data_IF_007261265033
#
_entry.id   IF_007261265033
#
_cell.length_a   1.000
_cell.length_b   1.000
_cell.length_c   1.000
_cell.angle_alpha   90.00
_cell.angle_beta   90.00
_cell.angle_gamma   90.00
#
_symmetry.space_group_name_H-M   'P 1'
#
loop_
_entity.id
_entity.type
_entity.pdbx_description
1 polymer ?
#
# COMPACT_ATOMS: atom_id res chain seq x y z
N UNK A 1 -33.97 14.77 -103.98
CA UNK A 1 -35.10 15.16 -102.87
C UNK A 1 -34.84 14.48 -101.45
N UNK A 2 -33.65 13.62 -101.70
CA UNK A 2 -33.20 12.79 -100.01
C UNK A 2 -31.77 13.47 -99.47
N UNK A 3 -31.13 15.02 -100.28
CA UNK A 3 -30.08 15.24 -99.56
C UNK A 3 -30.69 16.73 -98.96
N UNK A 4 -31.86 17.26 -99.22
CA UNK A 4 -32.52 18.04 -98.49
C UNK A 4 -33.04 18.60 -96.83
N UNK A 5 -33.75 16.71 -96.97
CA UNK A 5 -34.27 16.22 -95.81
C UNK A 5 -33.28 15.73 -94.72
N UNK A 6 -32.03 15.72 -95.07
CA UNK A 6 -31.25 15.46 -94.16
C UNK A 6 -29.86 16.62 -93.26
N UNK A 7 -30.39 18.16 -94.37
CA UNK A 7 -30.26 19.09 -93.59
C UNK A 7 -31.14 19.79 -92.69
N UNK A 8 -32.47 19.73 -92.96
CA UNK A 8 -33.31 19.91 -91.42
C UNK A 8 -33.16 18.91 -90.70
N UNK A 9 -33.20 17.99 -90.51
CA UNK A 9 -32.89 17.40 -89.51
C UNK A 9 -31.88 17.54 -88.33
N UNK A 10 -30.82 18.14 -88.87
CA UNK A 10 -29.69 18.92 -88.20
C UNK A 10 -29.67 19.80 -87.89
N UNK A 11 -30.32 20.74 -88.25
CA UNK A 11 -30.88 22.25 -88.14
C UNK A 11 -31.68 22.07 -86.93
N UNK A 12 -32.82 20.79 -87.03
CA UNK A 12 -33.59 20.82 -85.93
C UNK A 12 -32.97 20.38 -84.74
N UNK A 13 -31.93 19.01 -84.81
CA UNK A 13 -31.34 18.63 -83.70
C UNK A 13 -30.51 19.71 -82.94
N UNK A 14 -29.59 20.73 -83.59
CA UNK A 14 -28.54 21.62 -83.10
C UNK A 14 -29.65 23.17 -82.58
N UNK A 15 -30.91 22.71 -82.91
CA UNK A 15 -32.06 24.52 -81.87
C UNK A 15 -32.25 23.44 -80.94
N UNK A 16 -32.96 22.60 -81.05
CA UNK A 16 -33.11 21.32 -79.85
C UNK A 16 -32.18 21.39 -78.71
N UNK A 17 -30.92 21.60 -79.09
CA UNK A 17 -29.14 21.16 -78.30
C UNK A 17 -29.35 22.52 -77.67
N UNK A 18 -29.34 23.28 -78.64
CA UNK A 18 -29.52 24.78 -77.80
C UNK A 18 -30.59 25.43 -76.95
N UNK A 19 -31.68 25.00 -77.30
CA UNK A 19 -32.67 25.18 -76.12
C UNK A 19 -32.83 24.34 -75.03
N UNK A 20 -32.04 23.27 -74.98
CA UNK A 20 -31.77 22.38 -74.06
C UNK A 20 -30.87 22.58 -73.04
N UNK A 21 -29.64 23.67 -73.66
CA UNK A 21 -28.75 24.09 -72.73
C UNK A 21 -28.75 25.07 -72.79
N UNK A 22 -30.01 25.80 -72.93
CA UNK A 22 -30.66 26.83 -72.08
C UNK A 22 -31.00 27.31 -71.42
N UNK A 23 -32.16 26.16 -71.45
CA UNK A 23 -32.94 25.67 -69.82
C UNK A 23 -32.25 25.14 -69.41
N UNK A 24 -30.79 24.42 -68.99
CA UNK A 24 -30.13 23.84 -67.78
C UNK A 24 -29.03 24.76 -67.04
N UNK A 25 -28.47 26.25 -67.98
CA UNK A 25 -28.10 27.57 -67.52
C UNK A 25 -28.56 27.96 -66.99
N UNK A 26 -30.20 27.88 -67.04
CA UNK A 26 -31.15 28.67 -66.11
C UNK A 26 -31.43 28.69 -64.59
N UNK A 27 -30.79 26.94 -63.84
CA UNK A 27 -31.06 26.91 -62.12
C UNK A 27 -30.28 27.60 -61.64
N UNK A 28 -30.47 29.13 -61.25
CA UNK A 28 -28.99 29.87 -60.76
C UNK A 28 -29.00 28.46 -59.42
N UNK A 29 -27.81 28.25 -59.62
CA UNK A 29 -27.28 28.20 -58.05
C UNK A 29 -27.30 29.28 -56.95
N UNK A 30 -28.53 29.61 -56.11
CA UNK A 30 -28.85 30.13 -55.07
C UNK A 30 -27.52 29.11 -54.12
N UNK A 31 -26.39 29.33 -53.95
CA UNK A 31 -26.06 29.11 -52.88
C UNK A 31 -26.54 30.02 -51.61
N UNK A 32 -27.02 29.66 -51.06
CA UNK A 32 -27.24 30.02 -49.68
C UNK A 32 -25.94 29.86 -49.30
N UNK A 33 -25.22 31.00 -48.83
CA UNK A 33 -24.49 30.58 -47.78
C UNK A 33 -24.49 29.90 -46.51
N UNK A 34 -24.14 28.99 -46.50
CA UNK A 34 -24.22 28.13 -45.12
C UNK A 34 -23.54 28.84 -44.13
N UNK A 35 -23.87 29.56 -43.23
CA UNK A 35 -23.91 29.90 -42.63
C UNK A 35 -23.63 29.17 -41.43
N UNK A 36 -21.93 28.91 -41.38
CA UNK A 36 -21.93 28.13 -40.48
C UNK A 36 -22.49 27.96 -39.15
N UNK A 37 -23.53 27.24 -39.23
CA UNK A 37 -24.43 26.72 -37.80
C UNK A 37 -23.59 26.99 -36.45
N UNK A 38 -23.16 27.92 -35.87
CA UNK A 38 -22.56 27.48 -34.25
C UNK A 38 -23.64 26.54 -33.31
N UNK A 39 -22.35 25.49 -33.34
CA UNK A 39 -22.60 24.29 -32.51
C UNK A 39 -22.28 25.12 -30.71
N UNK A 40 -23.57 24.81 -30.29
CA UNK A 40 -24.20 24.34 -29.22
C UNK A 40 -23.02 23.80 -28.42
N UNK A 41 -22.08 23.99 -27.18
CA UNK A 41 -20.65 23.72 -26.58
C UNK A 41 -21.18 23.93 -25.39
N UNK A 42 -21.15 22.92 -24.17
CA UNK A 42 -20.57 23.03 -23.06
C UNK A 42 -18.63 23.58 -22.57
N UNK A 43 -19.36 24.53 -21.67
CA UNK A 43 -17.49 24.88 -21.41
C UNK A 43 -17.62 24.55 -20.58
N UNK A 44 -16.38 24.51 -19.83
CA UNK A 44 -15.65 25.29 -18.05
C UNK A 44 -14.48 25.69 -18.37
N UNK A 45 -14.32 26.97 -17.58
CA UNK A 45 -13.43 28.21 -17.39
C UNK A 45 -11.97 27.44 -17.20
N UNK A 46 -10.80 28.05 -16.85
CA UNK A 46 -10.10 27.09 -16.68
C UNK A 46 -9.72 27.92 -14.94
N UNK A 47 -9.53 26.73 -14.34
CA UNK A 47 -9.37 27.05 -12.93
C UNK A 47 -8.06 27.23 -12.50
N UNK A 48 -7.24 28.25 -11.72
CA UNK A 48 -6.42 28.58 -10.85
C UNK A 48 -6.30 28.21 -9.40
N UNK A 49 -5.77 26.58 -9.75
CA UNK A 49 -6.13 26.28 -7.48
C UNK A 49 -5.10 25.94 -7.27
N UNK A 50 -4.57 25.53 -6.58
CA UNK A 50 -3.99 24.46 -5.52
C UNK A 50 -4.16 22.94 -5.81
N UNK A 51 -3.33 22.27 -6.63
CA UNK A 51 -3.98 20.40 -7.03
C UNK A 51 -3.11 19.99 -6.11
N UNK A 52 -3.60 18.80 -5.40
CA UNK A 52 -2.36 17.40 -4.60
C UNK A 52 -1.98 16.82 -5.34
N UNK A 53 -0.92 16.49 -4.80
CA UNK A 53 0.37 15.49 -5.08
C UNK A 53 -0.19 14.63 -4.96
N UNK A 54 -0.72 13.69 -5.18
CA UNK A 54 -0.32 11.97 -4.53
C UNK A 54 0.00 10.88 -5.31
N UNK A 55 0.20 9.92 -5.09
CA UNK A 55 0.49 8.55 -5.40
C UNK A 55 -0.66 7.51 -4.99
N UNK A 56 -0.96 7.05 -5.74
CA UNK A 56 -1.84 6.14 -5.54
C UNK A 56 -1.25 4.27 -5.61
N UNK A 57 -0.93 3.33 -5.09
CA UNK A 57 -0.49 2.45 -4.26
C UNK A 57 -1.59 1.25 -4.28
N UNK A 58 -1.38 0.05 -4.63
CA UNK A 58 -2.24 -1.40 -3.93
C UNK A 58 -0.93 -1.35 -2.36
N UNK A 59 -2.01 -1.76 -1.63
CA UNK A 59 -1.77 -2.34 -0.29
C UNK A 59 -2.14 -3.64 -0.12
N UNK A 60 -1.67 -4.06 0.73
CA UNK A 60 -2.23 -5.39 2.16
C UNK A 60 -2.74 -4.66 3.29
N UNK A 61 -3.07 -4.54 4.17
CA UNK A 61 -3.48 -4.27 5.88
C UNK A 61 -2.84 -5.70 6.70
N UNK A 62 -1.79 -5.43 7.06
CA UNK A 62 -1.21 -6.13 8.43
C UNK A 62 -1.74 -5.52 9.70
N UNK A 63 -1.61 -6.70 10.81
CA UNK A 63 -1.59 -6.04 12.08
C UNK A 63 -0.44 -5.43 12.91
N UNK A 64 -0.56 -4.46 13.57
CA UNK A 64 1.03 -3.17 13.20
C UNK A 64 2.04 -4.40 14.70
N UNK A 65 1.21 -5.71 15.33
CA UNK A 65 1.95 -6.32 16.10
C UNK A 65 1.11 -7.70 15.88
N UNK A 66 1.91 -8.75 15.63
CA UNK A 66 1.32 -10.05 15.45
C UNK A 66 2.67 -10.97 16.19
N UNK A 67 2.44 -12.10 16.47
CA UNK A 67 3.51 -13.20 17.26
C UNK A 67 3.26 -14.10 16.63
N UNK A 68 4.16 -14.97 15.96
CA UNK A 68 4.05 -16.63 15.80
C UNK A 68 4.13 -17.12 16.81
N UNK A 69 3.63 -18.20 17.19
CA UNK A 69 3.89 -18.85 18.43
C UNK A 69 4.49 -20.46 18.10
N UNK A 70 5.75 -20.67 18.18
CA UNK A 70 6.17 -21.59 18.07
C UNK A 70 6.57 -22.53 19.55
N UNK A 71 6.70 -23.84 19.43
CA UNK A 71 7.01 -24.44 20.45
C UNK A 71 8.35 -24.31 20.97
N UNK A 72 9.18 -24.16 21.95
CA UNK A 72 10.72 -24.11 22.74
C UNK A 72 10.92 -25.49 23.11
N UNK A 73 10.18 -26.19 23.48
CA UNK A 73 10.43 -27.42 24.11
C UNK A 73 9.58 -28.72 23.05
N UNK A 74 10.27 -29.74 22.75
CA UNK A 74 9.74 -30.84 21.99
C UNK A 74 8.96 -31.79 23.39
N UNK A 75 7.78 -32.14 22.57
CA UNK A 75 7.03 -32.87 23.59
C UNK A 75 5.44 -33.07 22.95
N UNK A 76 4.69 -34.21 23.58
CA UNK A 76 3.65 -34.13 23.17
C UNK A 76 2.44 -33.43 24.16
N UNK A 77 1.74 -32.53 23.12
CA UNK A 77 0.38 -31.83 23.79
C UNK A 77 -0.39 -32.04 24.59
N UNK A 78 -0.44 -31.68 26.02
CA UNK A 78 -1.39 -32.26 26.90
C UNK A 78 -2.85 -32.05 27.25
N UNK A 79 -2.64 -30.36 27.06
CA UNK A 79 -3.72 -29.57 26.79
C UNK A 79 -3.71 -28.46 26.35
N UNK A 80 -5.03 -28.15 25.57
CA UNK A 80 -4.78 -26.68 25.07
C UNK A 80 -6.26 -26.13 26.00
N UNK A 81 -5.80 -24.68 26.39
CA UNK A 81 -6.21 -23.84 27.41
C UNK A 81 -6.84 -22.80 26.31
N UNK A 82 -6.71 -22.54 25.47
CA UNK A 82 -7.57 -21.66 24.39
C UNK A 82 -8.25 -22.08 22.81
N UNK A 83 -9.24 -21.46 22.32
CA UNK A 83 -9.54 -21.95 21.78
C UNK A 83 -9.38 -20.44 20.86
N UNK A 84 -9.60 -21.14 19.18
CA UNK A 84 -9.88 -19.93 17.91
C UNK A 84 -10.73 -19.45 18.17
N UNK A 85 -9.78 -17.94 17.86
CA UNK A 85 -10.36 -16.33 18.10
C UNK A 85 -10.91 -16.07 19.35
N UNK A 86 -10.25 -16.66 20.53
CA UNK A 86 -10.27 -15.97 21.60
C UNK A 86 -9.33 -15.25 22.12
N UNK A 87 -9.97 -14.46 23.19
CA UNK A 87 -8.73 -13.22 23.58
C UNK A 87 -7.61 -13.65 24.62
N UNK A 88 -6.69 -13.48 24.70
CA UNK A 88 -5.73 -13.93 25.76
C UNK A 88 -4.78 -12.32 26.25
N UNK A 89 -4.34 -12.55 27.31
CA UNK A 89 -3.51 -11.62 27.93
C UNK A 89 -1.56 -11.83 27.92
N UNK A 90 -1.50 -11.13 27.95
CA UNK A 90 0.42 -11.07 27.93
C UNK A 90 0.99 -12.55 28.99
N UNK A 91 1.07 -13.58 28.97
CA UNK A 91 2.03 -14.21 29.94
C UNK A 91 1.14 -15.57 30.02
N UNK A 92 -0.45 -15.48 29.52
CA UNK A 92 -1.53 -16.17 29.29
C UNK A 92 -0.86 -17.93 28.92
N UNK A 93 -1.26 -18.68 29.41
CA UNK A 93 -0.64 -20.42 29.15
C UNK A 93 -1.72 -20.52 28.02
N UNK A 94 -1.02 -21.22 26.78
CA UNK A 94 -2.20 -21.40 25.70
C UNK A 94 -1.83 -23.14 25.52
N UNK A 95 -0.61 -24.16 25.77
CA UNK A 95 -0.75 -25.01 25.55
C UNK A 95 0.11 -25.74 26.59
N UNK A 96 -0.05 -26.51 27.52
CA UNK A 96 0.73 -27.34 28.08
C UNK A 96 1.24 -28.59 27.61
N UNK A 97 2.61 -28.77 27.82
CA UNK A 97 3.73 -30.13 26.73
C UNK A 97 3.65 -31.05 28.06
N UNK A 98 3.85 -32.33 27.73
CA UNK A 98 4.46 -33.40 28.61
C UNK A 98 5.54 -33.07 29.54
N UNK A 99 5.72 -31.84 30.86
CA UNK A 99 6.74 -32.49 31.74
C UNK A 99 7.58 -33.43 32.22
N UNK A 100 7.27 -34.38 32.12
CA UNK A 100 7.39 -35.71 33.27
C UNK A 100 8.88 -36.09 32.49
N UNK A 101 9.36 -35.85 31.39
CA UNK A 101 10.74 -35.92 30.69
C UNK A 101 11.75 -34.68 31.51
N UNK A 102 11.25 -33.67 31.34
CA UNK A 102 11.60 -32.48 31.90
C UNK A 102 11.71 -32.60 33.22
N UNK A 103 10.81 -32.76 34.16
CA UNK A 103 10.99 -32.93 35.60
C UNK A 103 12.05 -34.19 35.78
N UNK A 104 11.86 -35.29 35.34
CA UNK A 104 12.61 -36.39 35.43
C UNK A 104 14.46 -35.90 35.45
N UNK A 105 14.94 -35.08 34.29
CA UNK A 105 15.90 -34.22 34.71
C UNK A 105 16.29 -33.30 34.89
N UNK A 106 15.41 -32.43 35.53
CA UNK A 106 15.35 -31.72 36.85
C UNK A 106 16.13 -32.27 37.71
N UNK A 107 15.06 -33.57 38.66
CA UNK A 107 15.56 -34.48 39.34
C UNK A 107 16.94 -34.93 39.29
N UNK A 108 17.66 -35.52 38.11
CA UNK A 108 18.69 -36.03 37.83
C UNK A 108 19.89 -34.74 37.93
N UNK A 109 19.79 -34.02 37.77
CA UNK A 109 20.91 -32.39 37.64
C UNK A 109 20.80 -32.16 39.43
N UNK A 110 19.73 -31.81 39.73
CA UNK A 110 19.59 -31.50 41.46
C UNK A 110 20.68 -32.98 42.45
N UNK A 111 20.36 -34.10 41.39
CA UNK A 111 20.92 -34.80 42.37
C UNK A 111 22.95 -34.73 41.92
N UNK A 112 22.93 -34.52 40.82
CA UNK A 112 24.60 -34.77 40.85
C UNK A 112 24.67 -33.20 41.04
N UNK A 113 23.81 -32.05 41.14
CA UNK A 113 24.57 -30.75 41.75
C UNK A 113 24.61 -31.27 43.76
N UNK A 114 23.53 -32.00 43.99
CA UNK A 114 23.89 -32.53 45.39
C UNK A 114 25.35 -33.15 45.66
N UNK A 115 25.88 -34.22 45.08
CA UNK A 115 26.63 -34.96 44.72
C UNK A 115 28.03 -33.81 44.20
N UNK A 116 28.12 -33.22 43.70
CA UNK A 116 29.39 -31.97 43.43
C UNK A 116 29.35 -31.17 44.83
N UNK A 117 28.26 -30.70 45.47
CA UNK A 117 28.62 -29.42 47.00
C UNK A 117 28.47 -30.94 47.96
N UNK A 118 28.43 -32.34 47.81
CA UNK A 118 28.84 -33.02 49.08
C UNK A 118 30.92 -33.17 48.94
N UNK A 119 31.51 -33.22 47.50
CA UNK A 119 32.51 -33.27 47.59
C UNK A 119 33.42 -32.22 47.48
N UNK A 120 32.56 -31.10 47.61
CA UNK A 120 32.93 -28.99 47.67
C UNK A 120 33.48 -29.45 49.27
N UNK A 121 32.17 -29.91 50.28
CA UNK A 121 32.22 -29.72 51.76
C UNK A 121 33.38 -30.21 52.17
N UNK A 122 33.73 -31.79 51.44
CA UNK A 122 34.85 -32.52 51.87
C UNK A 122 35.79 -32.00 51.64
N UNK A 123 36.36 -31.73 50.45
CA UNK A 123 37.52 -30.97 50.05
C UNK A 123 38.07 -29.67 51.09
N UNK A 124 37.11 -28.59 51.39
CA UNK A 124 36.92 -27.83 52.11
C UNK A 124 37.17 -28.11 53.82
N UNK A 125 36.95 -29.40 54.39
CA UNK A 125 37.17 -29.45 55.28
C UNK A 125 38.23 -31.03 55.40
N UNK A 126 38.81 -31.12 54.70
CA UNK A 126 40.18 -31.38 54.43
C UNK A 126 41.49 -30.05 54.34
N UNK A 127 40.65 -29.27 53.44
CA UNK A 127 42.01 -27.72 53.58
C UNK A 127 41.86 -27.50 54.34
N UNK A 128 40.62 -26.85 55.14
CA UNK A 128 40.79 -26.88 56.81
C UNK A 128 41.36 -27.58 57.75
N UNK A 129 41.62 -28.91 57.78
CA UNK A 129 42.22 -29.84 58.94
C UNK A 129 43.65 -29.53 58.36
N UNK A 130 44.32 -29.06 57.24
CA UNK A 130 45.63 -29.18 56.80
C UNK A 130 45.94 -28.07 57.21
N UNK A 131 45.41 -27.03 57.20
CA UNK A 131 45.97 -25.83 57.66
C UNK A 131 46.84 -25.40 58.34
N UNK A 132 46.15 -25.91 59.94
CA UNK A 132 46.99 -25.40 61.07
C UNK A 132 48.60 -26.47 60.79
N UNK A 133 48.66 -27.77 60.37
CA UNK A 133 49.30 -28.63 60.03
C UNK A 133 50.26 -27.88 59.47
N UNK A 134 49.95 -27.10 58.80
CA UNK A 134 50.74 -26.63 57.65
C UNK A 134 51.29 -25.00 58.43
N UNK A 135 51.39 -24.55 59.08
CA UNK A 135 51.44 -23.72 60.08
C UNK A 135 52.82 -23.94 61.05
N UNK A 136 52.35 -25.15 61.38
CA UNK A 136 53.65 -26.03 62.26
C UNK A 136 54.91 -26.43 61.91
N UNK A 137 54.64 -27.00 60.39
CA UNK A 137 55.66 -27.71 59.90
C UNK A 137 55.12 -28.91 59.59
N UNK A 138 54.02 -29.67 59.97
CA UNK A 138 54.17 -31.23 59.77
C UNK A 138 53.69 -31.67 58.81
N UNK A 139 53.38 -31.10 57.53
CA UNK A 139 53.42 -31.15 56.19
C UNK A 139 53.61 -30.47 54.97
N UNK A 140 54.34 -30.67 54.18
CA UNK A 140 54.79 -30.21 52.97
C UNK A 140 53.77 -29.03 52.08
N UNK A 141 54.36 -27.72 51.74
CA UNK A 141 53.78 -26.78 51.04
C UNK A 141 52.81 -27.58 49.73
N UNK A 142 53.72 -28.71 48.69
CA UNK A 142 52.98 -29.34 48.13
C UNK A 142 51.53 -30.15 48.08
N UNK A 143 51.42 -30.75 49.54
CA UNK A 143 50.23 -31.84 50.35
C UNK A 143 49.44 -30.45 50.42
N UNK A 144 50.03 -29.25 51.18
CA UNK A 144 49.00 -28.39 51.11
C UNK A 144 48.41 -27.62 49.96
N UNK A 145 49.17 -27.44 48.97
CA UNK A 145 48.53 -26.92 47.23
C UNK A 145 47.37 -27.76 46.67
N UNK A 146 48.04 -29.10 46.72
CA UNK A 146 47.31 -30.13 45.97
C UNK A 146 46.39 -29.96 46.81
N UNK A 147 45.56 -29.41 48.39
CA UNK A 147 44.27 -29.79 48.51
C UNK A 147 42.97 -28.79 48.33
N UNK A 148 44.76 -27.58 48.35
CA UNK A 148 43.43 -26.31 47.83
C UNK A 148 43.24 -26.28 45.97
N UNK A 149 44.17 -26.90 45.52
CA UNK A 149 43.57 -27.04 44.08
C UNK A 149 41.87 -27.95 44.15
N UNK A 150 42.22 -28.77 44.97
CA UNK A 150 41.17 -30.44 44.99
C UNK A 150 39.89 -29.42 45.17
N UNK A 151 39.62 -28.40 46.08
CA UNK A 151 38.92 -27.88 47.00
C UNK A 151 37.95 -26.83 45.50
N UNK A 152 39.10 -26.41 45.14
CA UNK A 152 38.94 -25.32 43.46
C UNK A 152 38.03 -26.37 42.50
N UNK A 153 38.86 -27.17 41.82
CA UNK A 153 38.40 -28.09 41.00
C UNK A 153 36.70 -28.84 41.64
N UNK A 154 37.17 -29.22 43.09
CA UNK A 154 35.17 -29.49 43.27
C UNK A 154 34.24 -28.41 43.24
N UNK A 155 35.10 -26.96 43.72
CA UNK A 155 34.18 -25.71 43.49
C UNK A 155 33.45 -25.30 41.74
N UNK A 156 34.58 -25.80 40.97
CA UNK A 156 34.43 -25.69 39.63
C UNK A 156 33.26 -26.99 39.24
N UNK A 157 33.20 -28.04 39.77
CA UNK A 157 32.21 -28.95 39.58
C UNK A 157 30.96 -28.56 39.85
N UNK A 158 30.97 -27.78 41.64
CA UNK A 158 29.26 -27.72 41.61
C UNK A 158 28.76 -26.62 40.85
N UNK A 159 29.59 -25.78 40.47
CA UNK A 159 29.45 -24.31 39.61
C UNK A 159 28.97 -25.44 38.01
N UNK A 160 29.57 -26.25 37.84
CA UNK A 160 28.79 -27.73 36.33
C UNK A 160 27.54 -27.47 36.58
N UNK A 161 27.56 -28.28 37.77
CA UNK A 161 26.42 -29.11 38.01
C UNK A 161 25.04 -27.93 38.19
N UNK A 162 25.21 -26.67 38.92
CA UNK A 162 24.32 -25.88 39.01
C UNK A 162 23.75 -25.16 37.76
N UNK A 163 24.67 -25.07 36.62
CA UNK A 163 24.21 -24.78 35.47
C UNK A 163 23.65 -25.57 35.00
N UNK A 164 24.16 -27.16 35.15
CA UNK A 164 23.08 -27.80 34.81
C UNK A 164 21.56 -27.97 34.83
N UNK A 165 21.40 -28.31 36.32
CA UNK A 165 19.52 -27.78 36.96
C UNK A 165 18.81 -26.49 36.33
N UNK A 166 19.87 -25.35 36.38
CA UNK A 166 18.96 -24.51 35.53
C UNK A 166 18.74 -24.49 34.26
N UNK A 167 19.68 -25.21 33.43
CA UNK A 167 19.37 -25.38 32.10
C UNK A 167 18.09 -26.21 31.78
N UNK A 168 18.15 -27.03 32.76
CA UNK A 168 17.06 -28.40 32.69
C UNK A 168 15.75 -27.81 33.56
N UNK A 169 15.63 -26.47 34.27
CA UNK A 169 14.37 -25.73 34.85
C UNK A 169 13.91 -25.19 33.50
N UNK A 170 14.80 -24.13 32.85
CA UNK A 170 14.37 -23.54 31.92
C UNK A 170 13.78 -24.61 30.47
N UNK A 171 14.05 -25.68 30.29
CA UNK A 171 13.34 -26.72 29.49
C UNK A 171 12.16 -26.92 30.59
N UNK A 172 12.21 -27.21 31.43
CA UNK A 172 10.88 -27.26 32.21
C UNK A 172 9.76 -26.22 31.87
N UNK A 173 10.04 -25.14 32.19
CA UNK A 173 9.55 -23.63 31.94
C UNK A 173 8.59 -23.83 30.68
N UNK A 174 9.73 -24.11 29.09
CA UNK A 174 9.18 -24.51 28.21
C UNK A 174 7.82 -25.25 27.51
N UNK A 175 8.16 -26.54 28.77
CA UNK A 175 6.62 -26.66 28.57
C UNK A 175 5.11 -26.56 28.71
N UNK A 176 5.41 -25.15 29.67
CA UNK A 176 4.35 -24.43 29.23
C UNK A 176 4.57 -23.02 28.11
N UNK A 177 3.63 -23.60 27.07
CA UNK A 177 3.78 -22.45 25.78
C UNK A 177 2.69 -21.12 26.06
N UNK A 178 3.34 -19.79 26.70
CA UNK A 178 2.76 -19.01 27.07
C UNK A 178 2.74 -18.16 25.72
N UNK A 179 1.52 -17.00 25.95
CA UNK A 179 1.32 -15.60 24.83
C UNK A 179 2.49 -14.64 25.13
N UNK A 180 3.28 -13.78 24.39
CA UNK A 180 4.07 -12.85 24.81
C UNK A 180 3.51 -11.82 24.67
N UNK A 181 2.45 -11.81 23.91
CA UNK A 181 1.48 -10.26 24.24
C UNK A 181 0.19 -10.50 24.50
N UNK A 182 -0.82 -9.44 24.50
CA UNK A 182 -1.97 -9.50 24.39
C UNK A 182 -2.58 -9.57 22.97
N UNK A 183 -4.00 -10.40 23.09
CA UNK A 183 -4.02 -10.19 21.51
C UNK A 183 -5.14 -11.23 21.16
N UNK A 184 -5.71 -11.37 20.16
CA UNK A 184 -6.40 -12.78 19.93
C UNK A 184 -5.78 -14.33 19.19
N UNK A 185 -5.90 -15.24 19.68
CA UNK A 185 -5.55 -16.53 18.97
C UNK A 185 -6.06 -16.84 17.57
N UNK A 186 -5.20 -16.95 16.87
CA UNK A 186 -5.65 -17.33 15.45
C UNK A 186 -6.05 -18.68 15.25
N UNK A 187 -5.73 -19.09 14.33
CA UNK A 187 -5.87 -20.52 13.81
C UNK A 187 -5.34 -21.49 14.35
N UNK A 188 -5.43 -22.18 15.58
CA UNK A 188 -4.69 -23.66 16.19
C UNK A 188 -4.54 -24.65 15.01
N UNK A 189 -2.92 -24.71 15.23
CA UNK A 189 -2.39 -26.11 13.87
C UNK A 189 -2.77 -27.61 14.86
N UNK A 190 -2.45 -27.47 16.14
CA UNK A 190 -2.09 -28.78 16.61
C UNK A 190 -3.79 -29.03 17.68
N UNK A 191 -3.63 -29.93 17.65
CA UNK A 191 -4.59 -30.72 18.81
C UNK A 191 -3.93 -31.43 20.36
N UNK A 192 -5.04 -31.49 21.03
CA UNK A 192 -4.53 -32.60 22.33
C UNK A 192 -3.80 -33.76 21.75
N UNK A 193 -2.69 -34.35 22.34
CA UNK A 193 -2.14 -35.59 21.89
C UNK A 193 -1.15 -35.20 20.54
N UNK A 194 -0.96 -33.93 19.88
CA UNK A 194 -0.22 -33.59 19.27
C UNK A 194 1.34 -33.91 19.36
N UNK A 195 2.28 -34.51 18.66
CA UNK A 195 3.64 -34.35 19.20
C UNK A 195 4.58 -32.80 18.40
N UNK A 196 5.05 -31.99 19.21
CA UNK A 196 5.48 -30.99 18.69
C UNK A 196 7.20 -30.80 18.94
N UNK A 197 7.88 -30.27 18.23
CA UNK A 197 9.25 -29.93 18.26
C UNK A 197 9.70 -28.48 18.30
N UNK A 198 10.80 -28.73 19.01
CA UNK A 198 11.40 -27.58 19.43
C UNK A 198 11.79 -26.47 17.98
N UNK A 199 11.32 -25.58 17.92
CA UNK A 199 11.77 -24.58 16.63
C UNK A 199 10.89 -24.82 15.13
N UNK A 200 9.68 -26.16 15.28
CA UNK A 200 8.99 -26.78 14.26
C UNK A 200 7.97 -25.41 14.27
N UNK A 201 6.20 -26.83 13.30
CA UNK A 201 5.57 -25.45 12.69
C UNK A 201 4.99 -24.66 13.64
N UNK A 202 4.44 -23.27 13.32
CA UNK A 202 3.78 -22.70 13.97
C UNK A 202 2.19 -23.67 14.67
N UNK A 203 2.34 -23.63 16.07
CA UNK A 203 1.55 -23.32 16.72
C UNK A 203 0.12 -22.68 16.95
N UNK A 204 0.25 -21.37 16.91
CA UNK A 204 -1.10 -20.31 16.66
C UNK A 204 -0.09 -19.42 15.97
N UNK A 205 -0.68 -17.79 15.88
CA UNK A 205 -0.64 -16.67 16.02
C UNK A 205 -1.53 -15.84 16.60
N UNK A 206 -0.83 -15.04 17.38
CA UNK A 206 -1.50 -14.00 18.09
C UNK A 206 -1.29 -12.51 17.86
N UNK A 207 -2.91 -12.24 17.53
CA UNK A 207 -2.91 -10.87 16.57
C UNK A 207 -3.03 -9.46 17.63
N UNK A 208 -2.22 -8.44 18.00
CA UNK A 208 -2.71 -7.70 18.54
C UNK A 208 -3.54 -6.86 18.42
N UNK A 209 -5.00 -6.92 19.33
CA UNK A 209 -5.92 -5.75 18.91
C UNK A 209 -5.57 -4.35 18.77
N UNK A 210 -6.02 -3.41 17.69
CA UNK A 210 -5.70 -1.69 17.89
C UNK A 210 -5.21 -1.33 16.76
N UNK A 211 -3.93 -0.90 16.11
CA UNK A 211 -2.99 -0.57 15.49
C UNK A 211 -3.63 -1.74 13.65
N UNK A 212 -3.49 -1.16 12.94
CA UNK A 212 -3.15 -1.71 11.53
C UNK A 212 -2.05 -0.83 10.97
N UNK A 213 -1.10 -1.57 10.21
CA UNK A 213 -0.28 -0.83 9.37
C UNK A 213 -0.95 -1.61 7.31
N UNK A 214 -0.53 -0.68 6.98
CA UNK A 214 -0.61 -0.52 5.63
C UNK A 214 0.71 -1.05 4.84
N UNK A 215 0.80 -2.16 4.44
CA UNK A 215 2.22 -2.31 3.87
C UNK A 215 2.02 -2.39 2.10
N UNK A 216 2.87 -1.55 1.35
CA UNK A 216 2.85 -1.39 -0.06
C UNK A 216 3.74 -0.91 -0.61
N UNK A 217 4.43 -1.24 -1.88
CA UNK A 217 5.09 -1.22 -2.55
C UNK A 217 5.62 0.03 -3.66
N UNK A 218 5.91 0.99 -3.53
CA UNK A 218 6.67 2.28 -4.15
C UNK A 218 7.26 2.42 -5.63
N UNK A 219 6.82 2.11 -6.79
CA UNK A 219 7.38 1.86 -7.85
C UNK A 219 8.73 3.31 -8.02
N UNK A 220 9.25 2.43 -8.29
CA UNK A 220 11.76 3.62 -7.90
C UNK A 220 11.05 4.76 -9.15
N UNK A 221 10.02 4.96 -9.92
CA UNK A 221 10.20 6.10 -10.68
C UNK A 221 9.03 7.25 -9.90
N UNK A 222 8.81 6.55 -8.61
CA UNK A 222 7.79 7.82 -7.76
C UNK A 222 8.82 8.03 -6.41
N UNK A 223 9.94 7.34 -6.21
CA UNK A 223 10.97 7.67 -5.11
C UNK A 223 11.94 8.79 -4.80
N UNK A 224 11.87 9.90 -6.03
CA UNK A 224 12.44 11.37 -5.71
C UNK A 224 11.26 11.76 -5.49
N UNK A 225 9.92 11.67 -5.75
CA UNK A 225 8.85 12.59 -4.69
C UNK A 225 8.80 12.60 -3.92
N UNK A 226 8.84 10.84 -3.34
CA UNK A 226 8.45 10.51 -1.88
C UNK A 226 9.63 10.89 -0.75
N UNK A 227 10.47 11.26 -1.77
CA UNK A 227 11.67 11.76 -0.43
C UNK A 227 11.39 13.27 -0.57
N UNK A 228 11.07 13.91 -1.10
CA UNK A 228 11.37 15.28 -1.77
C UNK A 228 10.33 15.76 -0.78
N UNK A 229 9.02 14.77 -0.83
CA UNK A 229 7.80 15.38 0.28
C UNK A 229 7.95 14.47 1.68
N UNK A 230 8.98 13.69 2.12
CA UNK A 230 9.39 13.21 3.19
C UNK A 230 10.05 14.44 4.05
N UNK A 231 11.30 15.05 2.96
CA UNK A 231 11.82 15.84 3.61
C UNK A 231 11.29 17.00 4.45
N UNK A 232 10.21 17.87 3.42
CA UNK A 232 9.34 18.99 3.54
C UNK A 232 8.39 18.70 4.76
N UNK A 233 7.73 17.79 5.39
CA UNK A 233 6.62 17.74 5.91
C UNK A 233 6.14 15.66 6.29
N UNK A 234 5.92 15.32 7.12
CA UNK A 234 4.87 14.28 7.44
C UNK A 234 4.49 13.93 6.38
N UNK A 235 4.20 12.64 5.76
CA UNK A 235 3.92 12.06 4.71
C UNK A 235 2.38 11.66 5.22
N UNK A 236 1.60 11.74 5.08
CA UNK A 236 -0.06 11.63 5.71
C UNK A 236 -0.68 10.65 4.30
N UNK A 237 -1.28 9.75 4.40
CA UNK A 237 -2.06 8.90 3.98
C UNK A 237 -3.41 8.46 3.71
N UNK A 238 -4.20 8.28 2.88
CA UNK A 238 -5.69 8.23 3.13
C UNK A 238 -5.93 6.71 2.19
N UNK A 239 -6.91 5.60 3.09
CA UNK A 239 -6.68 4.44 2.61
C UNK A 239 -8.24 4.10 2.24
N UNK A 240 -8.28 3.14 1.08
CA UNK A 240 -9.77 2.70 0.53
C UNK A 240 -9.42 1.52 0.26
N UNK A 241 -11.06 0.37 0.57
CA UNK A 241 -10.87 -0.88 0.03
C UNK A 241 -11.37 -0.61 -1.48
N UNK A 242 -10.08 -1.95 -1.56
CA UNK A 242 -10.20 -2.13 -3.18
C UNK A 242 -11.24 -2.67 -4.22
N UNK A 243 -12.66 -3.13 -3.22
CA UNK A 243 -13.51 -3.94 -3.57
C UNK A 243 -15.07 -2.59 -3.90
N UNK A 244 -14.39 -1.39 -4.21
CA UNK A 244 -15.48 -0.04 -4.22
C UNK A 244 -14.73 0.27 -5.39
N UNK A 245 -15.64 0.72 -6.67
CA UNK A 245 -15.45 1.30 -7.33
C UNK A 245 -15.18 3.16 -7.11
N UNK A 246 -15.06 4.03 -8.22
CA UNK A 246 -14.57 5.50 -8.38
C UNK A 246 -15.84 5.91 -7.73
N UNK A 247 -15.26 6.61 -6.54
CA UNK A 247 -16.48 7.18 -5.51
C UNK A 247 -16.40 7.14 -4.13
N UNK A 248 -15.37 6.37 -3.57
CA UNK A 248 -14.81 5.91 -2.45
C UNK A 248 -14.84 7.23 -1.58
N UNK A 249 -15.64 6.90 0.02
CA UNK A 249 -14.99 7.55 1.00
C UNK A 249 -13.92 6.82 1.61
N UNK A 250 -12.86 8.04 1.90
CA UNK A 250 -11.45 7.19 2.88
C UNK A 250 -11.82 6.41 3.81
N UNK A 251 -11.57 5.40 4.21
CA UNK A 251 -11.99 4.42 5.43
C UNK A 251 -10.99 4.58 6.35
N UNK A 252 -10.11 4.65 6.63
CA UNK A 252 -9.20 5.64 7.16
C UNK A 252 -7.63 6.23 6.96
N UNK A 253 -7.43 7.34 7.85
CA UNK A 253 -6.06 7.84 7.56
C UNK A 253 -4.77 7.45 8.30
N UNK A 254 -3.19 7.45 8.13
CA UNK A 254 -2.38 7.26 8.72
C UNK A 254 -1.46 8.15 8.35
N UNK A 255 -0.41 7.80 9.03
CA UNK A 255 1.29 8.26 8.46
C UNK A 255 1.85 7.33 8.00
N UNK A 256 2.69 7.45 6.86
CA UNK A 256 3.93 6.86 6.47
C UNK A 256 5.21 6.58 7.72
N UNK A 257 5.20 5.36 8.41
CA UNK A 257 5.86 5.49 9.31
C UNK A 257 7.21 4.84 8.77
N UNK A 258 7.50 3.92 7.67
CA UNK A 258 8.48 3.34 7.43
C UNK A 258 8.40 3.51 5.66
N UNK A 259 9.96 3.76 5.19
CA UNK A 259 10.07 3.65 4.09
C UNK A 259 11.50 2.86 3.59
N UNK A 260 11.53 1.40 3.15
CA UNK A 260 12.97 0.59 2.92
C UNK A 260 14.00 1.42 2.44
N UNK A 261 14.95 1.06 2.82
CA UNK A 261 16.31 2.21 1.97
C UNK A 261 16.84 0.95 1.05
N UNK A 262 16.42 -0.30 0.57
CA UNK A 262 16.45 -1.73 -0.46
C UNK A 262 15.32 -1.84 -1.34
N UNK A 263 15.65 -1.75 -2.68
CA UNK A 263 14.67 -2.25 -3.64
C UNK A 263 14.06 -3.89 -3.43
N UNK A 264 13.10 -4.20 -3.22
CA UNK A 264 12.66 -6.04 -3.40
C UNK A 264 12.99 -6.17 -4.57
N UNK A 265 14.03 -6.99 -4.94
CA UNK A 265 14.06 -7.71 -6.11
C UNK A 265 13.41 -8.36 -6.97
N UNK A 266 12.25 -9.27 -6.07
CA UNK A 266 11.02 -9.80 -6.50
C UNK A 266 10.05 -9.19 -7.39
N UNK A 267 9.94 -7.70 -6.71
CA UNK A 267 9.14 -6.91 -7.17
C UNK A 267 9.25 -5.54 -7.98
N UNK A 268 10.52 -4.66 -8.02
CA UNK A 268 11.12 -4.11 -8.32
C UNK A 268 10.49 -2.68 -7.80
N UNK A 269 9.54 -3.00 -6.37
CA UNK A 269 9.52 -1.45 -5.70
C UNK A 269 9.86 -1.08 -4.47
N UNK A 270 9.74 -0.51 -3.89
CA UNK A 270 10.65 -0.23 -2.17
C UNK A 270 9.46 -0.13 -1.11
N UNK A 271 9.28 -1.19 -0.57
CA UNK A 271 8.51 -1.43 0.25
C UNK A 271 8.84 -0.08 1.45
N UNK A 272 6.92 -0.09 1.75
CA UNK A 272 7.14 0.94 2.80
C UNK A 272 5.41 0.42 3.85
N UNK A 273 5.56 1.13 4.80
CA UNK A 273 4.44 1.08 5.99
C UNK A 273 3.81 2.04 5.89
N UNK A 274 2.59 1.97 6.58
CA UNK A 274 1.63 3.79 6.63
C UNK A 274 1.19 2.72 7.59
N UNK A 275 1.43 3.77 8.89
CA UNK A 275 0.72 3.04 10.39
C UNK A 275 -1.35 4.12 10.10
N UNK A 276 -2.22 3.08 9.90
CA UNK A 276 -3.59 3.63 10.28
C UNK A 276 -3.97 4.48 11.12
N UNK A 277 -4.51 5.79 11.51
CA UNK A 277 -5.25 6.41 13.04
C UNK A 277 -6.08 5.62 13.78
N UNK A 278 -6.02 5.20 15.14
CA UNK A 278 -7.38 5.06 15.46
C UNK A 278 -7.28 3.01 15.01
N UNK A 279 -8.40 2.42 15.18
CA UNK A 279 -8.92 1.27 14.52
C UNK A 279 -10.33 1.46 14.21
N UNK A 280 -9.84 1.65 12.91
CA UNK A 280 -11.39 1.96 11.91
C UNK A 280 -11.68 0.36 11.53
N UNK A 281 -13.36 0.49 11.88
CA UNK A 281 -13.78 -0.33 12.31
C UNK A 281 -14.04 -1.08 10.71
N UNK A 282 -14.07 -2.48 10.51
CA UNK A 282 -14.33 -3.31 9.81
C UNK A 282 -13.49 -3.08 8.45
N UNK A 283 -12.49 -2.94 8.54
CA UNK A 283 -11.06 -3.43 8.32
C UNK A 283 -10.29 -4.82 8.75
N UNK A 284 -9.67 -5.46 7.75
CA UNK A 284 -8.93 -6.98 8.56
C UNK A 284 -7.80 -7.07 8.25
N UNK A 285 -6.63 -7.91 9.20
CA UNK A 285 -4.99 -7.80 8.50
C UNK A 285 -5.55 -9.21 7.32
N UNK A 286 -4.40 -8.67 6.47
CA UNK A 286 -4.85 -9.41 5.41
C UNK A 286 -5.50 -9.03 4.02
N UNK A 287 -6.67 -8.15 4.36
CA UNK A 287 -7.40 -7.59 3.44
C UNK A 287 -6.94 -6.26 2.18
N UNK A 288 -6.98 -6.46 0.99
CA UNK A 288 -6.18 -5.14 0.24
C UNK A 288 -6.70 -4.71 -0.06
N UNK A 289 -6.17 -3.24 0.13
CA UNK A 289 -6.35 -2.35 0.23
C UNK A 289 -5.64 -0.85 -0.86
N UNK A 290 -6.49 -0.06 -0.91
CA UNK A 290 -5.80 1.27 -2.10
C UNK A 290 -5.15 2.48 -0.81
N UNK A 291 -3.76 2.28 -1.13
CA UNK A 291 -3.28 3.56 -0.54
C UNK A 291 -3.00 4.82 -1.50
N UNK A 292 -3.61 5.62 -0.90
CA UNK A 292 -3.48 7.09 -1.51
C UNK A 292 -2.12 7.90 -0.46
N UNK A 293 -1.03 8.08 -1.14
CA UNK A 293 -0.06 8.83 -0.05
C UNK A 293 -0.20 10.34 -0.80
N UNK A 294 -0.14 11.25 0.34
CA UNK A 294 -0.38 12.82 0.04
C UNK A 294 1.00 13.30 0.29
N UNK A 295 1.41 13.93 -0.93
CA UNK A 295 3.08 14.15 -1.23
C UNK A 295 3.16 16.11 -1.04
N UNK A 296 1.71 16.58 -0.72
CA UNK A 296 2.32 17.91 -0.55
C UNK A 296 0.95 18.67 -1.67
N UNK A 297 0.93 19.74 -2.26
CA UNK A 297 -0.09 20.46 -3.58
C UNK A 297 1.25 20.97 -4.19
N UNK A 298 0.72 21.56 -5.68
CA UNK A 298 1.49 22.18 -6.65
C UNK A 298 0.47 23.50 -6.33
N UNK A 299 0.97 24.37 -6.15
CA UNK A 299 0.08 25.50 -6.31
C UNK A 299 -0.04 26.57 -7.63
N UNK A 300 -1.20 27.09 -7.40
CA UNK A 300 -1.46 28.05 -8.59
C UNK A 300 -1.23 27.19 -10.02
N UNK A 301 -1.68 26.22 -10.31
CA UNK A 301 -1.67 25.42 -11.75
C UNK A 301 -2.94 25.65 -12.43
N UNK A 302 -2.57 25.39 -13.29
CA UNK A 302 -4.15 25.25 -14.18
C UNK A 302 -5.02 24.00 -13.87
N UNK A 303 -5.95 23.64 -13.93
CA UNK A 303 -6.76 23.09 -13.82
C UNK A 303 -8.18 22.81 -14.46
N UNK A 304 -8.43 21.53 -15.47
CA UNK A 304 -9.66 21.33 -16.51
C UNK A 304 -10.16 19.74 -15.96
N UNK A 305 -11.09 19.57 -16.23
CA UNK A 305 -11.46 18.38 -15.75
C UNK A 305 -11.13 17.30 -17.37
N UNK A 306 -10.66 16.31 -17.40
CA UNK A 306 -10.29 15.22 -17.74
C UNK A 306 -10.50 15.05 -19.47
N UNK A 307 -11.75 14.95 -19.15
CA UNK A 307 -13.06 15.58 -20.66
C UNK A 307 -12.69 16.28 -21.76
N UNK A 308 -11.98 17.14 -21.02
CA UNK A 308 -11.95 18.69 -21.98
C UNK A 308 -10.50 18.26 -22.53
N UNK A 309 -9.82 17.08 -22.15
CA UNK A 309 -8.26 17.08 -23.07
C UNK A 309 -8.31 16.15 -23.61
N UNK A 310 -7.88 16.59 -25.01
CA UNK A 310 -7.91 15.63 -26.57
C UNK A 310 -6.59 15.44 -26.61
N UNK A 311 -6.21 13.79 -27.38
CA UNK A 311 -5.02 13.26 -27.43
C UNK A 311 -4.99 13.64 -29.17
N UNK A 312 -4.07 13.79 -29.88
CA UNK A 312 -3.79 13.75 -31.45
C UNK A 312 -2.49 13.81 -31.49
N UNK A 313 -2.10 13.19 -32.72
CA UNK A 313 -0.78 12.99 -33.40
C UNK A 313 0.32 13.62 -33.01
N UNK A 314 0.46 15.05 -32.65
CA UNK A 314 1.40 15.67 -31.93
C UNK A 314 1.34 16.17 -30.50
N UNK A 315 0.41 15.52 -29.82
CA UNK A 315 0.45 15.44 -28.21
C UNK A 315 -1.25 15.71 -27.93
N UNK A 316 -1.17 16.71 -26.54
CA UNK A 316 -2.61 16.65 -26.03
C UNK A 316 -2.73 18.06 -26.20
N UNK A 317 -4.08 18.36 -26.75
CA UNK A 317 -4.97 19.77 -26.99
C UNK A 317 -5.75 20.07 -26.05
N UNK A 318 -6.34 21.59 -26.59
CA UNK A 318 -7.92 21.26 -25.67
C UNK A 318 -8.30 22.48 -26.85
N UNK A 319 -9.77 22.25 -26.66
CA UNK A 319 -10.16 23.21 -27.65
C UNK A 319 -11.01 24.74 -26.59
N UNK A 320 -10.28 25.88 -26.87
CA UNK A 320 -10.54 27.15 -26.63
C UNK A 320 -11.62 27.78 -27.37
N UNK A 321 -12.44 28.48 -26.82
CA UNK A 321 -13.66 29.62 -26.84
C UNK A 321 -12.88 31.16 -27.64
N UNK A 322 -12.06 31.44 -28.51
CA UNK A 322 -11.84 32.58 -28.51
C UNK A 322 -12.93 33.25 -29.91
N UNK A 323 -13.33 34.26 -29.57
CA UNK A 323 -14.37 35.03 -30.42
C UNK A 323 -14.76 34.13 -31.39
N UNK A 324 -16.33 33.47 -30.40
CA UNK A 324 -16.94 32.58 -30.92
C UNK A 324 -16.52 31.34 -31.34
N UNK A 325 -15.57 30.84 -31.92
CA UNK A 325 -14.73 30.16 -32.31
C UNK A 325 -13.78 29.17 -31.86
N UNK A 326 -14.22 27.83 -31.90
CA UNK A 326 -13.10 26.84 -31.22
C UNK A 326 -11.62 26.67 -31.65
N UNK A 327 -10.87 27.08 -31.13
CA UNK A 327 -9.36 27.22 -31.36
C UNK A 327 -8.57 25.94 -30.77
N UNK A 328 -7.75 25.19 -31.67
CA UNK A 328 -6.82 24.23 -31.21
C UNK A 328 -5.47 25.04 -30.54
N UNK A 329 -5.62 24.63 -28.62
CA UNK A 329 -4.49 24.84 -27.72
C UNK A 329 -3.78 24.09 -27.33
N UNK A 330 -2.69 23.71 -27.99
CA UNK A 330 -1.77 22.23 -27.53
C UNK A 330 -1.18 22.72 -26.21
N UNK A 331 -1.76 21.88 -25.44
CA UNK A 331 -1.27 21.69 -23.82
C UNK A 331 -0.39 20.59 -23.70
N UNK A 332 0.42 20.49 -22.39
CA UNK A 332 1.01 19.22 -21.66
C UNK A 332 0.38 18.91 -20.11
N UNK A 333 -0.33 17.87 -20.62
CA UNK A 333 -1.03 17.12 -19.05
C UNK A 333 0.34 16.66 -18.21
N UNK A 334 0.30 17.05 -17.10
CA UNK A 334 1.51 16.74 -15.65
C UNK A 334 0.65 15.55 -14.47
N UNK A 335 -0.52 16.07 -14.40
CA UNK A 335 -0.71 15.24 -12.93
C UNK A 335 -2.25 15.17 -13.43
N UNK A 336 -2.75 13.57 -13.44
CA UNK A 336 -4.63 13.46 -13.06
C UNK A 336 -4.96 13.16 -11.65
N UNK A 337 -5.96 13.35 -11.27
CA UNK A 337 -6.14 12.98 -10.26
C UNK A 337 -7.78 13.38 -10.15
N UNK A 338 -8.78 12.03 -9.33
CA UNK A 338 -10.01 12.35 -9.79
C UNK A 338 -11.16 12.71 -10.65
N UNK A 339 -10.70 12.47 -12.06
CA UNK A 339 -10.90 13.45 -13.13
C UNK A 339 -10.76 14.87 -13.50
N UNK A 340 -9.63 15.00 -13.10
CA UNK A 340 -9.42 16.25 -13.40
C UNK A 340 -7.96 16.38 -13.66
N UNK A 341 -7.53 17.42 -14.40
CA UNK A 341 -5.79 17.09 -15.03
C UNK A 341 -5.05 18.19 -14.91
N UNK A 342 -4.14 19.04 -14.30
CA UNK A 342 -3.20 19.90 -14.56
C UNK A 342 -3.11 20.27 -15.80
N UNK A 343 -3.09 21.20 -16.40
CA UNK A 343 -2.20 21.43 -17.69
C UNK A 343 -1.41 22.46 -17.74
N UNK A 344 -0.26 22.86 -18.75
CA UNK A 344 0.72 23.49 -18.80
C UNK A 344 0.81 23.81 -20.12
N UNK A 345 0.97 25.45 -20.43
CA UNK A 345 1.18 25.46 -21.39
C UNK A 345 0.03 26.46 -22.31
N UNK A 346 0.13 27.77 -22.71
CA UNK A 346 -1.05 28.45 -24.15
C UNK A 346 -1.89 28.89 -23.10
N UNK A 347 -2.70 28.53 -22.08
CA UNK A 347 -4.15 29.11 -21.67
C UNK A 347 -3.99 29.88 -20.34
N UNK A 348 -4.99 30.42 -20.53
CA UNK A 348 -5.02 31.93 -18.91
C UNK A 348 -6.42 31.38 -18.40
N UNK A 349 -6.03 32.04 -17.20
CA UNK A 349 -6.61 32.12 -16.16
C UNK A 349 -8.10 32.48 -16.48
N UNK A 350 -9.47 31.50 -15.94
CA UNK A 350 -10.72 31.94 -16.98
C UNK A 350 -11.12 31.78 -18.46
N UNK A 351 -10.55 31.20 -19.02
CA UNK A 351 -10.24 31.22 -20.67
C UNK A 351 -11.51 30.27 -20.53
N UNK A 352 -12.62 29.80 -21.48
CA UNK A 352 -13.45 29.07 -21.71
C UNK A 352 -13.05 27.89 -22.22
N UNK A 353 -12.70 26.13 -21.81
CA UNK A 353 -12.90 25.54 -22.84
C UNK A 353 -13.49 24.62 -22.56
N UNK A 354 -13.87 23.27 -24.00
CA UNK A 354 -15.00 22.68 -24.33
C UNK A 354 -14.67 21.42 -23.61
N UNK A 355 -15.61 21.36 -22.70
CA UNK A 355 -15.68 19.71 -22.40
C UNK A 355 -16.10 18.93 -22.89
N UNK A 356 -17.43 18.86 -23.32
CA UNK A 356 -18.11 17.94 -24.64
C UNK A 356 -17.97 18.54 -26.26
N UNK A 357 -17.11 17.40 -26.49
CA UNK A 357 -17.03 18.23 -28.03
C UNK A 357 -17.64 17.32 -29.29
N UNK A 358 -18.24 18.21 -29.83
CA UNK A 358 -19.06 17.38 -30.71
C UNK A 358 -18.72 16.69 -31.95
N UNK A 359 -18.68 15.39 -32.47
CA UNK A 359 -18.34 14.67 -33.44
C UNK A 359 -17.79 16.00 -34.93
N UNK A 360 -18.84 16.70 -35.35
CA UNK A 360 -18.51 17.80 -36.85
C UNK A 360 -18.45 19.14 -36.05
N UNK A 361 -17.04 18.97 -34.94
CA UNK A 361 -16.57 20.44 -34.77
C UNK A 361 -14.92 20.49 -35.19
N UNK A 362 -15.09 20.81 -36.14
CA UNK A 362 -13.68 21.78 -36.66
C UNK A 362 -12.96 22.71 -36.18
N UNK A 363 -11.45 22.30 -35.97
CA UNK A 363 -10.87 23.79 -35.57
C UNK A 363 -11.17 24.68 -36.59
N UNK A 364 -11.60 26.14 -35.35
CA UNK A 364 -11.55 27.49 -36.37
C UNK A 364 -13.03 27.38 -36.52
N UNK A 365 -13.97 26.12 -36.16
CA UNK A 365 -15.81 26.28 -36.29
C UNK A 365 -16.31 27.16 -35.46
N UNK A 366 -17.45 27.57 -35.70
CA UNK A 366 -17.72 29.07 -34.92
C UNK A 366 -19.16 27.57 -33.65
N UNK A 367 -18.97 28.29 -32.00
CA UNK A 367 -19.48 27.69 -31.38
C UNK A 367 -20.66 28.92 -30.32
N UNK A 368 -21.16 28.19 -30.07
CA UNK A 368 -22.04 29.30 -28.78
C UNK A 368 -22.37 28.52 -27.65
N UNK A 369 -21.79 29.01 -26.81
CA UNK A 369 -21.96 28.75 -25.70
C UNK A 369 -23.41 28.35 -24.87
N UNK A 370 -23.34 26.66 -24.83
CA UNK A 370 -24.90 26.04 -24.04
C UNK A 370 -24.86 27.32 -22.80
N UNK A 371 -26.03 28.25 -22.74
CA UNK A 371 -26.22 28.79 -21.26
C UNK A 371 -26.27 30.76 -21.68
N UNK A 372 -26.25 30.85 -23.04
CA UNK A 372 -25.77 32.01 -23.30
C UNK A 372 -27.50 32.24 -24.24
N UNK A 373 -27.74 31.63 -24.48
CA UNK A 373 -29.15 31.98 -25.53
C UNK A 373 -30.92 31.82 -24.40
N UNK A 374 -30.96 32.69 -23.21
CA UNK A 374 -32.03 32.55 -22.15
C UNK A 374 -32.56 33.57 -22.68
N UNK A 375 -31.93 34.88 -22.90
CA UNK A 375 -31.73 36.66 -22.76
C UNK A 375 -32.05 37.70 -24.16
N UNK A 376 -32.71 37.01 -24.84
CA UNK A 376 -33.33 37.53 -26.00
C UNK A 376 -34.93 37.39 -26.38
N UNK A 377 -36.06 37.36 -25.66
CA UNK A 377 -37.42 37.72 -26.15
C UNK A 377 -37.39 39.44 -26.36
N UNK A 378 -37.66 39.71 -27.45
CA UNK A 378 -38.52 41.07 -27.36
C UNK A 378 -39.92 40.78 -26.89
N UNK A 379 -40.43 41.87 -25.97
CA UNK A 379 -41.39 41.64 -25.12
C UNK A 379 -42.08 42.42 -26.55
N UNK A 380 -43.54 42.17 -27.36
CA UNK A 380 -44.20 42.73 -27.95
C UNK A 380 -44.98 43.66 -27.11
N UNK A 381 -44.92 44.49 -27.24
CA UNK A 381 -45.99 45.53 -26.81
C UNK A 381 -47.43 45.41 -28.03
N UNK A 382 -48.34 45.20 -27.72
CA UNK A 382 -50.15 45.25 -27.86
C UNK A 382 -50.66 45.62 -26.95
N UNK A 383 -51.04 46.69 -27.62
CA UNK A 383 -51.86 47.53 -27.53
C UNK A 383 -53.75 47.14 -26.53
#
# INVERSE_FOLDING_TARGET
MKVRMLVTVIVLGLVAGVLYRTQIAGSGDDKKGGGERALAVKTVAVAVRDFPRVIDLPGTLEAAQQVVIVAQASGTVLRQHVQEGAQVRAGEVLFTLDARPAQARIAQSRAALAGARAETADAAKKLARLAPLMQSGYISQQEFDDARVALESARARAGTASAELESARLDAQYTQIRSPIGGRVGRIAIRQGSLVQAGGEPLTTIVAPGALDVRAGLAEADWPQLIAARAAAKVMAEVYPDTLGSGQRTTARGELVFVDTQLDPATGAVPLKVRLEGSPGGLMPGQGVRLRLLLGSLADVMVLPEAALQHGQDGSYVYVVRDGRAVVQPVRATHNLDGQVVVEGGLQAGEAVLVEIPKRLKAGGKVTLEGAAADKKPARAGS
#
